data_IF_597495640855
#
_entry.id   IF_597495640855
#
_cell.length_a   1.000
_cell.length_b   1.000
_cell.length_c   1.000
_cell.angle_alpha   90.00
_cell.angle_beta   90.00
_cell.angle_gamma   90.00
#
_symmetry.space_group_name_H-M   'P 1'
#
loop_
_entity.id
_entity.type
_entity.pdbx_description
1 polymer ?
#
# COMPACT_ATOMS: atom_id res chain seq x y z
N UNK A 1 -36.04 6.61 -28.91
CA UNK A 1 -34.68 7.03 -28.70
C UNK A 1 -33.23 6.60 -29.12
N UNK A 2 -32.67 7.50 -30.16
CA UNK A 2 -31.10 7.21 -30.59
C UNK A 2 -30.32 8.30 -30.04
N UNK A 3 -29.80 7.50 -29.64
CA UNK A 3 -28.32 7.98 -28.74
C UNK A 3 -27.46 8.73 -30.29
N UNK A 4 -27.48 9.68 -29.88
CA UNK A 4 -26.42 10.51 -31.02
C UNK A 4 -25.21 10.31 -30.46
N UNK A 5 -24.11 9.12 -31.52
CA UNK A 5 -22.77 9.10 -31.19
C UNK A 5 -21.95 10.40 -31.34
N UNK A 6 -21.44 10.58 -30.22
CA UNK A 6 -20.32 11.78 -30.39
C UNK A 6 -19.27 11.27 -30.83
N UNK A 7 -18.96 11.87 -32.39
CA UNK A 7 -17.53 11.52 -32.40
C UNK A 7 -16.26 12.18 -31.68
N UNK A 8 -15.64 11.51 -31.03
CA UNK A 8 -14.70 12.32 -30.54
C UNK A 8 -13.56 12.09 -31.07
N UNK A 9 -12.88 13.79 -31.26
CA UNK A 9 -12.02 13.96 -31.73
C UNK A 9 -10.42 13.99 -30.97
N UNK A 10 -9.36 12.93 -31.37
CA UNK A 10 -8.49 13.40 -30.96
C UNK A 10 -7.23 13.73 -31.32
N UNK A 11 -6.18 14.85 -30.62
CA UNK A 11 -5.52 15.67 -30.65
C UNK A 11 -4.03 14.83 -30.78
N UNK A 12 -3.39 14.94 -31.50
CA UNK A 12 -1.88 14.21 -31.35
C UNK A 12 -1.19 15.34 -30.04
N UNK A 13 -0.33 14.44 -29.26
CA UNK A 13 0.01 15.69 -28.39
C UNK A 13 1.81 15.17 -28.08
N UNK A 14 2.65 15.54 -28.08
CA UNK A 14 3.98 15.25 -27.66
C UNK A 14 4.29 15.39 -26.46
N UNK A 15 4.27 13.85 -24.95
CA UNK A 15 5.23 14.62 -23.84
C UNK A 15 6.25 15.14 -23.35
N UNK A 16 5.98 16.49 -22.45
CA UNK A 16 7.11 17.24 -21.96
C UNK A 16 7.92 16.28 -21.67
N UNK A 17 8.08 15.14 -20.70
CA UNK A 17 8.76 14.70 -20.15
C UNK A 17 9.64 13.29 -20.42
N UNK A 18 8.83 12.19 -21.50
CA UNK A 18 9.58 11.46 -21.99
C UNK A 18 9.43 11.36 -23.76
N UNK A 19 8.98 12.84 -24.23
CA UNK A 19 9.03 12.91 -25.52
C UNK A 19 8.35 11.58 -26.70
N UNK A 20 7.30 11.46 -25.84
CA UNK A 20 6.63 10.30 -26.45
C UNK A 20 5.18 10.90 -27.02
N UNK A 21 4.88 10.45 -28.02
CA UNK A 21 3.45 10.96 -28.51
C UNK A 21 2.04 10.30 -27.93
N UNK A 22 1.01 10.54 -27.96
CA UNK A 22 0.35 10.18 -27.01
C UNK A 22 -1.45 11.12 -28.04
N UNK A 23 -2.25 10.30 -27.88
CA UNK A 23 -3.59 11.07 -27.97
C UNK A 23 -4.69 11.67 -27.13
N UNK A 24 -5.01 12.86 -26.99
CA UNK A 24 -6.25 13.11 -25.85
C UNK A 24 -7.21 13.37 -26.43
N UNK A 25 -8.58 13.46 -25.98
CA UNK A 25 -10.00 13.90 -26.27
C UNK A 25 -10.17 15.25 -26.25
N UNK A 26 -8.89 16.27 -26.18
CA UNK A 26 -9.61 17.91 -25.96
C UNK A 26 -8.55 18.32 -26.94
N UNK A 27 -8.77 19.51 -27.70
CA UNK A 27 -8.01 20.56 -28.40
C UNK A 27 -6.56 20.78 -27.34
N UNK A 28 -5.46 20.85 -27.47
CA UNK A 28 -4.23 21.01 -27.15
C UNK A 28 -3.54 22.59 -27.60
N UNK A 29 -3.94 23.68 -27.23
CA UNK A 29 -3.67 24.79 -27.06
C UNK A 29 -1.99 25.19 -27.28
N UNK A 30 -0.90 24.14 -27.28
CA UNK A 30 0.29 24.23 -27.46
C UNK A 30 1.08 25.02 -26.59
N UNK A 31 0.15 25.81 -25.88
CA UNK A 31 1.27 27.23 -24.69
C UNK A 31 1.47 26.12 -23.56
N UNK A 32 0.81 25.28 -23.35
CA UNK A 32 0.94 24.37 -21.72
C UNK A 32 1.99 23.43 -22.24
N UNK A 33 2.31 22.48 -20.73
CA UNK A 33 3.20 21.10 -20.95
C UNK A 33 2.26 20.72 -20.75
N UNK A 34 2.37 18.99 -21.80
CA UNK A 34 1.38 18.51 -21.94
C UNK A 34 2.07 16.81 -21.44
N UNK A 35 1.59 15.76 -21.08
CA UNK A 35 2.35 14.99 -20.19
C UNK A 35 1.42 13.64 -20.32
N UNK A 36 2.09 12.65 -20.75
CA UNK A 36 1.47 11.31 -21.00
C UNK A 36 0.59 10.67 -19.84
N UNK A 37 -0.01 9.89 -19.44
CA UNK A 37 -0.69 9.35 -17.93
C UNK A 37 0.08 8.87 -17.11
N UNK A 38 0.99 8.17 -17.65
CA UNK A 38 2.09 7.46 -17.08
C UNK A 38 3.20 8.37 -15.96
N UNK A 39 3.87 9.56 -16.94
CA UNK A 39 4.92 10.38 -16.57
C UNK A 39 4.03 11.11 -15.88
N UNK A 40 2.60 11.51 -15.55
CA UNK A 40 1.32 12.63 -14.90
C UNK A 40 1.11 11.87 -13.66
N UNK A 41 1.16 10.37 -13.51
CA UNK A 41 0.83 9.83 -12.69
C UNK A 41 2.52 9.67 -11.55
N UNK A 42 3.45 9.21 -11.95
CA UNK A 42 4.83 9.09 -11.51
C UNK A 42 5.04 10.80 -10.94
N UNK A 43 4.80 11.86 -11.51
CA UNK A 43 5.11 13.13 -11.11
C UNK A 43 4.49 13.77 -9.73
N UNK A 44 2.97 12.37 -9.72
CA UNK A 44 2.18 13.09 -8.62
C UNK A 44 2.67 12.24 -7.43
N UNK A 45 3.03 10.97 -7.84
CA UNK A 45 3.79 9.52 -6.80
C UNK A 45 4.65 10.68 -6.36
N UNK A 46 5.88 11.14 -7.00
CA UNK A 46 7.69 11.70 -6.40
C UNK A 46 6.81 12.69 -5.78
N UNK A 47 6.02 13.93 -6.04
CA UNK A 47 5.71 15.14 -4.99
C UNK A 47 5.09 13.90 -3.80
N UNK A 48 4.57 13.15 -3.37
CA UNK A 48 4.04 12.64 -2.81
C UNK A 48 4.41 11.48 -2.00
N UNK A 49 5.89 11.12 -2.47
CA UNK A 49 6.70 10.67 -1.96
C UNK A 49 7.46 10.88 -0.57
N UNK A 50 7.56 10.15 0.68
CA UNK A 50 8.51 10.50 2.02
C UNK A 50 7.72 11.92 2.51
N UNK A 51 6.37 11.79 2.26
CA UNK A 51 5.33 12.80 2.98
C UNK A 51 3.83 12.50 3.59
N UNK A 52 3.54 13.08 4.51
CA UNK A 52 2.11 12.31 5.41
C UNK A 52 1.46 13.98 5.11
N UNK A 53 0.80 13.77 4.23
CA UNK A 53 -0.09 14.60 4.30
C UNK A 53 -1.48 14.50 4.97
N UNK A 54 -1.55 15.30 6.37
CA UNK A 54 -2.95 15.20 7.14
C UNK A 54 -4.08 15.75 6.23
N UNK A 55 -5.54 15.04 5.55
CA UNK A 55 -6.42 15.96 4.92
C UNK A 55 -8.12 15.91 5.52
N UNK A 56 -8.78 16.38 6.13
CA UNK A 56 -10.12 16.45 7.00
C UNK A 56 -10.85 15.72 5.84
N UNK A 57 -11.79 14.87 5.91
CA UNK A 57 -12.85 14.11 5.41
C UNK A 57 -14.15 15.04 6.29
N UNK A 58 -14.60 15.78 5.13
CA UNK A 58 -16.10 16.47 5.08
C UNK A 58 -17.78 15.22 5.57
N UNK A 59 -17.25 14.09 5.10
CA UNK A 59 -18.02 12.98 5.51
C UNK A 59 -18.54 12.18 6.52
N UNK A 60 -16.85 12.14 7.29
CA UNK A 60 -16.81 11.42 8.13
C UNK A 60 -16.46 12.32 9.67
N UNK A 61 -16.40 13.83 8.83
CA UNK A 61 -15.56 14.68 10.21
C UNK A 61 -14.38 14.38 10.65
N UNK A 62 -13.58 13.75 10.07
CA UNK A 62 -12.28 13.11 10.79
C UNK A 62 -10.93 12.95 9.87
N UNK A 63 -10.35 13.77 10.50
CA UNK A 63 -8.99 13.64 10.13
C UNK A 63 -8.20 12.62 9.27
N UNK A 64 -7.67 12.26 8.21
CA UNK A 64 -7.22 11.03 7.43
C UNK A 64 -5.86 11.73 7.14
N UNK A 65 -5.10 10.71 6.87
CA UNK A 65 -3.43 10.72 6.98
C UNK A 65 -3.38 10.31 4.94
N UNK A 66 -2.81 10.91 4.18
CA UNK A 66 -2.78 10.60 2.83
C UNK A 66 -1.01 10.18 2.81
N UNK A 67 -0.34 8.96 2.56
CA UNK A 67 0.88 8.92 1.93
C UNK A 67 1.41 7.51 1.22
N UNK A 68 2.43 7.66 0.95
CA UNK A 68 3.01 6.34 -0.12
C UNK A 68 3.67 5.19 1.07
N UNK A 69 3.35 4.29 1.32
CA UNK A 69 4.18 3.23 1.95
C UNK A 69 5.36 3.26 0.49
N UNK A 70 6.84 3.02 1.76
CA UNK A 70 7.93 3.06 1.09
C UNK A 70 8.62 1.59 0.99
N UNK A 71 7.16 0.51 1.53
CA UNK A 71 7.97 -0.73 1.34
C UNK A 71 6.65 -1.11 0.06
N UNK A 72 5.43 -1.10 -0.44
CA UNK A 72 4.73 -1.45 -0.97
C UNK A 72 4.20 -0.52 -2.17
N UNK A 73 5.09 0.57 -2.15
CA UNK A 73 4.85 1.90 -2.76
C UNK A 73 3.62 1.72 -3.15
N UNK A 74 2.23 1.82 -2.26
CA UNK A 74 0.74 1.67 -2.58
C UNK A 74 0.72 3.34 -1.92
N UNK A 75 -0.34 3.82 -2.68
CA UNK A 75 -0.84 5.36 -1.85
C UNK A 75 -2.07 4.82 -0.97
N UNK A 76 -2.03 4.91 0.00
CA UNK A 76 -2.80 4.90 1.25
C UNK A 76 -3.65 6.03 1.46
N UNK A 77 -5.09 6.18 1.76
CA UNK A 77 -5.83 6.91 2.83
C UNK A 77 -5.97 6.22 4.16
N UNK A 78 -5.86 6.82 4.80
CA UNK A 78 -5.68 5.86 6.23
C UNK A 78 -6.27 7.32 7.88
N UNK A 79 -7.39 6.57 8.02
CA UNK A 79 -7.42 6.84 9.74
C UNK A 79 -6.44 6.77 10.79
N UNK A 80 -5.33 6.64 10.10
CA UNK A 80 -4.57 6.15 11.34
C UNK A 80 -2.82 6.75 10.52
N UNK A 81 -1.95 7.67 11.61
CA UNK A 81 -1.00 8.17 11.44
C UNK A 81 -0.11 7.28 10.97
N UNK A 82 0.46 7.22 9.91
CA UNK A 82 1.94 5.57 9.45
C UNK A 82 3.01 5.87 9.84
N UNK A 83 3.18 5.08 10.56
CA UNK A 83 4.93 4.65 11.40
C UNK A 83 5.89 4.98 10.54
N UNK A 84 7.12 6.01 11.14
CA UNK A 84 8.00 5.65 10.58
C UNK A 84 9.55 5.08 11.08
N UNK A 85 9.47 4.28 10.55
CA UNK A 85 10.88 3.27 10.79
C UNK A 85 12.11 3.46 9.81
N UNK A 86 13.33 3.91 10.66
CA UNK A 86 14.91 4.14 9.74
C UNK A 86 14.38 4.96 8.74
N UNK A 87 13.60 6.56 8.90
CA UNK A 87 13.20 7.30 8.06
C UNK A 87 12.47 7.16 7.25
N UNK A 88 11.70 5.88 7.23
CA UNK A 88 10.93 5.38 6.18
C UNK A 88 9.50 5.24 6.19
N UNK A 89 8.11 5.89 5.85
CA UNK A 89 6.88 5.25 5.68
C UNK A 89 6.13 4.33 5.54
N UNK A 90 5.76 3.73 6.55
CA UNK A 90 4.79 2.52 6.59
C UNK A 90 3.44 2.38 6.88
N UNK A 91 2.92 1.45 5.59
CA UNK A 91 1.42 1.60 6.26
C UNK A 91 1.64 0.14 6.91
N UNK A 92 0.29 -0.04 7.93
CA UNK A 92 0.36 -1.67 8.45
C UNK A 92 0.37 -2.14 8.46
N UNK A 93 0.26 -2.70 7.50
CA UNK A 93 0.40 -4.25 6.80
C UNK A 93 2.25 -4.34 6.68
N UNK A 94 2.73 -3.65 6.31
CA UNK A 94 4.14 -3.31 6.10
C UNK A 94 4.80 -3.47 7.23
N UNK A 95 4.33 -2.58 8.35
CA UNK A 95 5.19 -2.23 9.63
C UNK A 95 4.45 -4.13 10.35
N UNK A 96 3.41 -4.39 10.23
CA UNK A 96 3.32 -6.10 10.77
C UNK A 96 4.25 -6.78 9.90
N UNK A 97 4.07 -6.97 8.87
CA UNK A 97 5.34 -7.98 8.25
C UNK A 97 6.52 -7.93 8.61
N UNK A 98 7.21 -6.44 8.85
CA UNK A 98 8.44 -6.52 9.23
C UNK A 98 8.66 -6.97 10.52
N UNK A 99 8.10 -7.00 11.42
CA UNK A 99 8.10 -7.52 12.95
C UNK A 99 7.65 -8.63 13.16
N UNK A 100 6.93 -9.43 12.24
CA UNK A 100 6.53 -11.31 12.08
C UNK A 100 8.33 -11.38 11.65
N UNK A 101 8.86 -10.92 10.45
CA UNK A 101 9.81 -11.08 10.15
C UNK A 101 10.99 -11.12 11.19
N UNK A 102 11.54 -10.34 11.76
CA UNK A 102 12.32 -9.93 13.27
C UNK A 102 12.26 -10.74 13.91
N UNK A 103 10.61 -11.26 14.21
CA UNK A 103 10.28 -12.44 15.11
C UNK A 103 11.38 -13.82 14.95
N UNK A 104 10.91 -14.22 13.54
CA UNK A 104 11.12 -14.99 12.48
C UNK A 104 12.54 -15.41 13.09
N UNK A 105 13.52 -14.15 12.64
CA UNK A 105 14.90 -14.44 12.73
C UNK A 105 15.49 -14.48 13.96
N UNK A 106 14.79 -14.03 15.32
CA UNK A 106 15.19 -14.40 16.29
C UNK A 106 14.58 -15.62 17.28
N UNK A 107 14.01 -16.24 16.71
CA UNK A 107 13.46 -17.39 17.19
C UNK A 107 14.37 -18.72 15.90
N UNK A 108 15.17 -18.29 14.76
CA UNK A 108 15.77 -18.91 13.93
C UNK A 108 17.20 -19.25 14.97
N UNK A 109 17.87 -18.22 15.31
CA UNK A 109 19.02 -18.26 16.58
C UNK A 109 18.58 -18.94 17.94
N UNK A 110 18.00 -19.49 17.97
CA UNK A 110 17.71 -20.39 19.41
C UNK A 110 18.09 -21.53 18.90
N UNK A 111 19.14 -21.99 19.91
CA UNK A 111 19.62 -23.41 19.63
C UNK A 111 18.68 -24.01 20.54
N UNK A 112 17.99 -24.88 20.40
CA UNK A 112 16.84 -25.43 21.36
C UNK A 112 18.09 -26.86 21.60
N UNK A 113 18.77 -26.48 22.78
CA UNK A 113 19.17 -27.71 23.03
C UNK A 113 18.15 -28.63 23.41
N UNK A 114 18.04 -29.93 23.11
CA UNK A 114 17.12 -31.24 23.12
C UNK A 114 17.89 -31.97 24.11
N UNK A 115 17.09 -31.34 25.61
CA UNK A 115 17.09 -32.85 26.40
C UNK A 115 16.10 -33.57 26.19
N UNK A 116 16.59 -34.74 26.36
CA UNK A 116 15.74 -36.10 26.27
C UNK A 116 15.32 -35.73 27.99
N UNK A 117 13.68 -35.74 28.03
CA UNK A 117 13.28 -36.34 29.23
C UNK A 117 11.89 -36.48 29.29
N UNK A 118 12.02 -38.12 29.88
CA UNK A 118 11.17 -39.37 29.61
C UNK A 118 9.24 -38.67 29.49
N UNK A 119 8.84 -38.69 28.53
CA UNK A 119 7.16 -39.30 28.68
C UNK A 119 7.32 -40.99 29.40
N UNK A 120 6.85 -40.85 30.42
CA UNK A 120 6.01 -42.07 31.06
C UNK A 120 5.36 -41.67 32.23
N UNK A 121 4.22 -42.11 32.35
CA UNK A 121 3.21 -42.26 33.94
C UNK A 121 2.29 -41.00 34.09
N UNK A 122 1.46 -40.71 32.58
CA UNK A 122 -0.10 -40.30 33.40
C UNK A 122 -1.12 -41.41 33.38
N UNK A 123 -1.49 -42.12 34.57
CA UNK A 123 -2.24 -43.02 34.68
C UNK A 123 -3.78 -42.14 34.08
N UNK A 124 -4.48 -43.05 33.19
CA UNK A 124 -6.11 -43.21 33.45
C UNK A 124 -6.58 -43.41 33.84
N UNK A 125 -7.66 -42.55 35.02
CA UNK A 125 -8.66 -43.08 35.64
C UNK A 125 -9.77 -43.29 34.47
N UNK A 126 -9.98 -44.76 34.39
CA UNK A 126 -11.60 -45.11 33.90
C UNK A 126 -12.61 -45.33 35.03
N UNK A 127 -13.84 -45.19 34.49
CA UNK A 127 -15.14 -45.68 35.57
C UNK A 127 -16.16 -44.24 35.29
N UNK A 128 -17.28 -44.53 34.77
CA UNK A 128 -18.73 -45.27 34.87
C UNK A 128 -18.97 -44.18 35.88
N UNK A 129 -20.49 -44.65 36.30
CA UNK A 129 -22.18 -44.95 35.52
C UNK A 129 -22.92 -43.68 35.67
N UNK A 130 -23.62 -43.45 34.64
CA UNK A 130 -25.23 -44.01 34.70
C UNK A 130 -26.28 -43.15 35.38
N UNK A 131 -27.55 -42.89 34.44
CA UNK A 131 -28.80 -42.43 35.63
C UNK A 131 -28.95 -40.78 35.36
#
# INVERSE_FOLDING_TARGET
>A
MKKLKKTQTLTKITCAKCGKEYFVSFVADGHRNYYCDECLKEMHRNRKEGKVKKVFDPKNEKYMFDFICDICGQFRHAFYAPKRENGKILCKECESNLKLEERKKSRKNVIIASGKAALDSIPKKEGEEDE
#
